data_IF_404552494151
#
_entry.id   IF_404552494151
#
_cell.length_a   1.000
_cell.length_b   1.000
_cell.length_c   1.000
_cell.angle_alpha   90.00
_cell.angle_beta   90.00
_cell.angle_gamma   90.00
#
_symmetry.space_group_name_H-M   'P 1'
#
loop_
_entity.id
_entity.type
_entity.pdbx_description
1 polymer ?
#
# COMPACT_ATOMS: atom_id res chain seq x y z
N UNK A 1 -15.07 -16.33 -17.36
CA UNK A 1 -13.83 -15.31 -17.01
C UNK A 1 -13.59 -14.72 -15.84
N UNK A 2 -12.77 -14.52 -15.25
CA UNK A 2 -12.17 -14.21 -13.56
C UNK A 2 -10.68 -13.32 -14.00
N UNK A 3 -10.76 -12.41 -12.94
CA UNK A 3 -9.61 -11.50 -13.20
C UNK A 3 -8.54 -12.75 -11.85
N UNK A 4 -7.12 -13.24 -12.69
CA UNK A 4 -6.13 -13.59 -11.95
C UNK A 4 -6.25 -13.17 -10.26
N UNK A 5 -6.42 -14.51 -9.40
CA UNK A 5 -6.30 -14.08 -8.23
C UNK A 5 -4.96 -13.97 -7.54
N UNK A 6 -4.84 -12.77 -6.63
CA UNK A 6 -3.68 -12.61 -5.96
C UNK A 6 -3.42 -14.25 -5.16
N UNK A 7 -4.28 -14.92 -4.37
CA UNK A 7 -4.37 -15.99 -3.59
C UNK A 7 -3.56 -17.41 -4.74
N UNK A 8 -3.27 -18.34 -4.14
CA UNK A 8 -3.32 -19.32 -4.38
C UNK A 8 -4.21 -20.54 -4.52
N UNK A 9 -4.95 -20.56 -3.09
CA UNK A 9 -6.06 -21.45 -2.94
C UNK A 9 -7.30 -20.64 -3.63
N UNK A 10 -7.79 -19.23 -3.45
CA UNK A 10 -8.72 -19.20 -4.31
C UNK A 10 -8.30 -19.59 -6.01
N UNK A 11 -7.13 -19.46 -6.37
CA UNK A 11 -6.80 -19.82 -8.03
C UNK A 11 -7.42 -21.36 -8.23
N UNK A 12 -6.97 -22.17 -6.94
CA UNK A 12 -7.52 -23.67 -7.01
C UNK A 12 -8.84 -23.85 -6.97
N UNK A 13 -9.47 -22.97 -5.71
CA UNK A 13 -11.05 -23.39 -6.13
C UNK A 13 -11.64 -22.97 -6.66
N UNK A 14 -11.65 -21.85 -7.49
CA UNK A 14 -12.08 -21.49 -8.52
C UNK A 14 -11.88 -22.53 -10.06
N UNK A 15 -10.75 -23.05 -9.89
CA UNK A 15 -10.62 -24.24 -11.30
C UNK A 15 -11.06 -25.31 -10.81
N UNK A 16 -11.19 -25.99 -9.64
CA UNK A 16 -12.18 -26.77 -8.90
C UNK A 16 -13.37 -26.48 -9.21
N UNK A 17 -14.23 -25.68 -9.25
CA UNK A 17 -15.59 -25.42 -9.14
C UNK A 17 -15.86 -24.97 -10.34
N UNK A 18 -14.84 -24.80 -11.30
CA UNK A 18 -15.42 -25.01 -12.58
C UNK A 18 -15.09 -26.53 -13.73
N UNK A 19 -14.31 -26.96 -13.47
CA UNK A 19 -14.27 -28.41 -13.65
C UNK A 19 -15.21 -28.74 -13.24
N UNK A 20 -15.90 -28.94 -12.06
CA UNK A 20 -17.15 -29.61 -11.55
C UNK A 20 -18.17 -29.25 -12.10
N UNK A 21 -18.42 -27.89 -12.67
CA UNK A 21 -19.15 -27.61 -13.20
C UNK A 21 -19.89 -27.64 -15.25
N UNK A 22 -18.28 -28.35 -15.43
CA UNK A 22 -18.02 -28.11 -17.21
C UNK A 22 -17.88 -27.03 -17.57
N UNK A 23 -17.30 -25.50 -16.85
CA UNK A 23 -17.29 -24.71 -17.38
C UNK A 23 -15.93 -24.11 -17.25
N UNK A 24 -15.55 -23.49 -19.27
CA UNK A 24 -14.04 -23.22 -19.25
C UNK A 24 -13.82 -22.34 -17.96
N UNK A 25 -13.01 -22.28 -17.74
CA UNK A 25 -12.17 -21.00 -16.78
C UNK A 25 -10.58 -20.21 -17.42
N UNK A 26 -11.68 -18.89 -17.85
CA UNK A 26 -10.56 -18.07 -18.37
C UNK A 26 -9.99 -17.27 -17.58
N UNK A 27 -8.43 -16.86 -17.09
CA UNK A 27 -7.87 -16.00 -16.70
C UNK A 27 -7.42 -14.95 -17.45
N UNK A 28 -7.78 -13.46 -16.86
CA UNK A 28 -7.65 -12.43 -17.34
C UNK A 28 -7.04 -12.18 -16.33
N UNK A 29 -5.71 -11.02 -17.05
CA UNK A 29 -4.12 -10.80 -15.83
C UNK A 29 -4.59 -9.70 -14.85
N UNK A 30 -4.33 -9.62 -13.68
CA UNK A 30 -4.45 -8.41 -13.07
C UNK A 30 -3.82 -6.99 -12.62
N UNK A 31 -4.54 -6.33 -13.65
CA UNK A 31 -3.54 -5.02 -14.26
C UNK A 31 -3.44 -4.27 -12.43
N UNK A 32 -3.93 -4.69 -11.61
CA UNK A 32 -3.78 -3.56 -10.25
C UNK A 32 -2.22 -3.45 -9.80
N UNK A 33 -1.72 -4.30 -9.61
CA UNK A 33 -0.03 -5.00 -9.63
C UNK A 33 0.68 -4.10 -11.02
N UNK A 34 1.59 -3.31 -10.43
CA UNK A 34 2.78 -3.12 -11.50
C UNK A 34 3.65 -3.87 -12.18
N UNK A 35 3.42 -5.37 -11.77
CA UNK A 35 4.33 -6.08 -11.88
C UNK A 35 3.44 -7.31 -12.24
N UNK A 36 3.03 -8.08 -13.52
CA UNK A 36 2.62 -9.19 -13.33
C UNK A 36 3.74 -10.68 -13.49
N UNK A 37 3.21 -11.53 -12.55
CA UNK A 37 3.15 -12.71 -12.01
C UNK A 37 4.22 -13.18 -13.49
N UNK A 38 4.05 -13.07 -15.14
CA UNK A 38 5.22 -13.58 -15.84
C UNK A 38 6.68 -12.23 -16.08
N UNK A 39 6.10 -10.96 -15.51
CA UNK A 39 7.24 -9.99 -15.57
C UNK A 39 8.13 -10.83 -14.30
N UNK A 40 7.93 -10.73 -13.57
CA UNK A 40 8.48 -11.34 -12.05
C UNK A 40 9.23 -12.59 -12.48
N UNK A 41 8.35 -13.73 -13.19
CA UNK A 41 8.98 -14.76 -13.36
C UNK A 41 10.66 -14.96 -14.09
N UNK A 42 9.75 -14.22 -15.44
CA UNK A 42 11.20 -13.68 -16.50
C UNK A 42 12.10 -13.33 -15.63
N UNK A 43 11.77 -11.86 -14.51
CA UNK A 43 13.10 -11.18 -13.95
C UNK A 43 13.41 -12.45 -12.89
N UNK A 44 12.82 -12.71 -12.16
CA UNK A 44 13.89 -14.07 -11.29
C UNK A 44 14.25 -15.19 -12.20
N UNK A 45 14.27 -15.37 -12.94
CA UNK A 45 14.81 -16.70 -13.91
C UNK A 45 16.20 -16.50 -13.91
N UNK A 46 16.84 -17.70 -13.54
CA UNK A 46 18.36 -17.95 -13.45
C UNK A 46 19.41 -16.71 -12.43
N UNK A 47 18.39 -16.62 -11.65
CA UNK A 47 18.91 -15.97 -10.34
C UNK A 47 19.50 -16.74 -9.12
N UNK A 48 20.52 -16.63 -8.83
CA UNK A 48 21.27 -17.90 -7.15
C UNK A 48 19.60 -16.73 -6.17
N UNK A 49 19.83 -15.98 -6.23
CA UNK A 49 18.91 -14.98 -4.96
C UNK A 49 17.89 -13.98 -5.36
N UNK A 50 16.64 -13.67 -5.05
CA UNK A 50 16.39 -12.95 -5.10
C UNK A 50 16.16 -11.78 -3.96
N UNK A 51 16.62 -10.36 -4.40
CA UNK A 51 16.89 -9.29 -3.62
C UNK A 51 16.04 -8.49 -4.20
N UNK A 52 15.07 -7.38 -2.78
CA UNK A 52 14.34 -6.40 -2.85
C UNK A 52 15.21 -5.37 -3.91
N UNK A 53 15.80 -4.93 -3.48
CA UNK A 53 17.04 -3.97 -3.86
C UNK A 53 16.80 -4.28 -5.50
N UNK A 54 17.63 -4.78 -6.07
CA UNK A 54 17.53 -4.87 -7.38
C UNK A 54 16.20 -5.12 -8.59
N UNK A 55 14.95 -5.57 -7.66
CA UNK A 55 13.41 -5.74 -7.64
C UNK A 55 13.02 -4.62 -8.33
N UNK A 56 13.09 -3.72 -7.28
CA UNK A 56 12.86 -2.05 -6.99
C UNK A 56 13.26 -1.25 -8.34
N UNK A 57 14.79 -1.42 -7.92
CA UNK A 57 15.32 -0.18 -9.34
C UNK A 57 15.21 -0.52 -10.62
N UNK A 58 14.70 -1.96 -10.48
CA UNK A 58 14.21 -2.47 -12.00
C UNK A 58 12.13 -1.86 -12.15
N UNK A 59 12.04 -1.64 -11.10
CA UNK A 59 10.52 -1.02 -11.06
C UNK A 59 10.32 0.10 -11.20
N UNK A 60 10.82 0.74 -10.30
CA UNK A 60 11.15 2.39 -10.45
C UNK A 60 11.23 2.75 -12.05
N UNK A 61 12.54 2.33 -12.29
CA UNK A 61 12.63 2.60 -13.91
C UNK A 61 11.91 2.71 -14.95
N UNK A 62 11.36 0.78 -14.88
CA UNK A 62 9.71 0.86 -15.82
C UNK A 62 8.95 1.42 -15.40
N UNK A 63 8.34 1.98 -14.02
CA UNK A 63 7.51 2.81 -14.09
C UNK A 63 7.57 4.05 -14.25
N UNK A 64 9.43 4.67 -14.34
CA UNK A 64 9.34 5.86 -14.68
C UNK A 64 9.36 6.85 -13.46
N UNK A 65 8.98 5.98 -12.05
CA UNK A 65 8.70 6.96 -10.67
C UNK A 65 10.11 7.66 -10.32
N UNK A 66 10.33 8.81 -9.92
CA UNK A 66 11.23 9.63 -9.56
C UNK A 66 12.59 9.21 -10.46
N UNK A 67 12.25 9.48 -12.00
CA UNK A 67 13.50 9.05 -12.77
C UNK A 67 13.85 10.30 -13.52
N UNK A 68 15.16 10.96 -14.05
CA UNK A 68 15.19 11.97 -14.74
C UNK A 68 16.08 11.28 -16.04
N UNK A 69 15.89 11.68 -17.43
CA UNK A 69 17.17 10.81 -18.29
C UNK A 69 17.38 9.48 -18.35
N UNK A 70 16.52 8.72 -17.00
CA UNK A 70 16.95 7.19 -17.01
C UNK A 70 17.54 7.13 -16.08
N UNK A 71 18.13 8.07 -15.21
CA UNK A 71 18.69 7.85 -13.63
C UNK A 71 17.82 8.23 -12.84
N UNK A 72 17.93 7.68 -11.74
CA UNK A 72 17.30 8.15 -10.16
C UNK A 72 17.54 9.37 -9.90
N UNK A 73 16.12 10.22 -9.79
CA UNK A 73 16.40 11.33 -9.32
C UNK A 73 17.33 11.99 -8.20
N UNK A 74 18.39 12.93 -8.30
CA UNK A 74 19.34 13.52 -7.22
C UNK A 74 20.49 11.78 -7.23
N UNK A 75 20.92 10.89 -8.34
CA UNK A 75 21.54 9.98 -8.43
C UNK A 75 21.64 8.75 -7.33
N UNK A 76 20.85 8.93 -6.89
CA UNK A 76 20.51 7.78 -5.59
C UNK A 76 19.57 7.14 -5.63
N UNK A 77 19.16 5.39 -5.20
CA UNK A 77 18.45 4.98 -5.80
C UNK A 77 16.94 4.27 -4.50
N UNK A 78 18.14 4.50 -3.34
CA UNK A 78 17.47 4.77 -2.03
C UNK A 78 17.78 5.71 -0.97
N UNK A 79 16.96 5.62 0.44
CA UNK A 79 17.45 7.04 1.26
C UNK A 79 17.03 5.70 2.89
N UNK A 80 17.36 4.61 3.15
CA UNK A 80 16.89 4.02 3.85
C UNK A 80 18.00 4.71 5.19
N UNK A 81 19.54 5.20 4.38
CA UNK A 81 20.00 5.30 5.50
C UNK A 81 19.86 6.81 6.13
N UNK A 82 19.42 7.91 5.13
CA UNK A 82 18.94 8.79 5.97
C UNK A 82 17.10 8.71 6.80
N UNK A 83 16.60 7.61 6.77
CA UNK A 83 15.36 7.12 6.82
C UNK A 83 15.22 6.48 8.46
N UNK A 84 16.41 6.53 9.13
CA UNK A 84 16.31 5.67 10.11
C UNK A 84 16.85 6.95 11.36
N UNK A 85 15.93 7.59 11.51
CA UNK A 85 15.66 9.04 12.43
C UNK A 85 15.16 8.40 13.63
N UNK A 86 15.74 8.39 14.97
CA UNK A 86 14.48 8.12 16.12
C UNK A 86 13.98 9.54 16.85
N UNK A 87 13.02 9.58 17.35
CA UNK A 87 12.86 10.54 18.02
C UNK A 87 13.99 10.92 19.08
N UNK A 88 13.57 12.23 19.61
CA UNK A 88 14.90 12.54 20.64
C UNK A 88 13.97 12.97 22.20
N UNK A 89 14.38 13.03 23.18
CA UNK A 89 14.23 12.72 24.44
C UNK A 89 12.50 13.15 24.64
N UNK A 90 11.79 14.30 23.62
CA UNK A 90 10.97 15.18 23.63
C UNK A 90 9.85 14.85 22.85
N UNK A 91 10.10 13.04 22.37
CA UNK A 91 9.34 12.19 21.50
C UNK A 91 8.69 12.76 20.43
N UNK A 92 7.71 11.79 19.23
CA UNK A 92 7.55 12.91 18.33
C UNK A 92 6.38 14.27 17.84
N UNK A 93 6.45 14.63 19.14
CA UNK A 93 5.66 15.73 19.31
C UNK A 93 4.40 15.59 18.92
N UNK A 94 3.81 16.42 17.84
CA UNK A 94 2.20 16.50 17.24
C UNK A 94 2.12 15.76 15.74
N UNK A 95 1.91 14.54 15.89
CA UNK A 95 1.29 13.45 14.94
C UNK A 95 0.11 14.44 14.23
N UNK A 96 -0.38 14.57 13.02
CA UNK A 96 -1.14 14.54 12.69
C UNK A 96 -2.48 13.05 12.71
N UNK A 97 -3.57 13.58 12.60
CA UNK A 97 -4.77 12.93 13.23
C UNK A 97 -5.04 11.90 12.10
N UNK A 98 -5.11 10.90 11.69
CA UNK A 98 -5.72 9.74 10.98
C UNK A 98 -6.91 10.40 10.42
N UNK A 99 -7.51 10.44 9.10
CA UNK A 99 -9.04 10.60 8.88
C UNK A 99 -9.76 9.55 9.10
N UNK A 100 -10.52 9.69 10.07
CA UNK A 100 -11.98 8.99 10.28
C UNK A 100 -13.70 9.08 9.49
N UNK A 101 -13.53 7.81 9.39
CA UNK A 101 -14.96 7.63 8.33
C UNK A 101 -16.03 6.99 9.11
N UNK A 102 -17.42 7.73 9.60
CA UNK A 102 -18.50 7.07 10.37
C UNK A 102 -18.88 5.98 9.48
N UNK A 103 -18.82 4.74 10.20
CA UNK A 103 -19.50 3.34 8.64
C UNK A 103 -21.19 4.05 8.61
N UNK A 104 -21.42 3.60 7.68
CA UNK A 104 -22.75 3.97 6.88
C UNK A 104 -23.49 2.57 7.19
N UNK A 105 -24.83 2.51 6.72
CA UNK A 105 -25.98 1.35 6.92
C UNK A 105 -25.50 0.00 6.70
N UNK A 106 -24.61 0.26 4.92
CA UNK A 106 -23.98 -1.62 4.90
C UNK A 106 -22.74 -1.49 5.56
N UNK A 107 -21.94 -0.76 5.71
CA UNK A 107 -21.23 -1.26 6.83
C UNK A 107 -21.07 -1.56 8.18
N UNK A 108 -22.29 -0.76 9.04
CA UNK A 108 -22.63 -1.51 10.13
C UNK A 108 -23.43 -2.70 10.18
N UNK A 109 -24.10 -3.02 9.14
CA UNK A 109 -24.68 -4.66 9.16
C UNK A 109 -23.44 -5.02 8.95
N UNK A 110 -22.57 -5.02 8.43
CA UNK A 110 -21.02 -5.96 8.20
C UNK A 110 -20.55 -5.94 9.62
N UNK A 111 -20.57 -4.83 10.21
CA UNK A 111 -20.08 -5.03 11.39
C UNK A 111 -20.83 -5.94 12.42
N UNK A 112 -22.19 -5.92 12.64
CA UNK A 112 -22.63 -6.95 12.78
C UNK A 112 -22.45 -8.23 13.11
N UNK A 113 -22.62 -8.69 11.53
CA UNK A 113 -22.45 -9.66 11.05
C UNK A 113 -20.75 -10.65 11.38
N UNK A 114 -19.60 -9.90 11.08
CA UNK A 114 -18.44 -9.98 11.25
C UNK A 114 -18.23 -10.62 12.77
N UNK A 115 -18.77 -9.25 13.66
CA UNK A 115 -18.86 -9.70 15.03
C UNK A 115 -19.78 -10.71 15.64
N UNK A 116 -20.53 -11.56 14.75
CA UNK A 116 -21.53 -12.74 15.29
C UNK A 116 -20.79 -13.99 14.97
N UNK A 117 -20.25 -14.10 13.81
CA UNK A 117 -19.39 -14.90 13.07
C UNK A 117 -18.04 -15.52 13.88
N UNK A 118 -17.37 -14.20 14.12
CA UNK A 118 -16.35 -14.18 14.75
C UNK A 118 -15.80 -13.97 16.27
N UNK A 119 -17.08 -14.15 17.50
CA UNK A 119 -16.95 -13.57 18.70
C UNK A 119 -15.75 -14.13 19.31
N UNK A 120 -14.92 -14.66 19.18
CA UNK A 120 -13.85 -14.95 20.14
C UNK A 120 -12.07 -14.63 19.30
N UNK A 121 -12.96 -13.81 18.02
CA UNK A 121 -11.04 -13.09 17.41
C UNK A 121 -10.68 -11.87 18.50
N UNK A 122 -9.38 -11.74 18.32
CA UNK A 122 -8.59 -10.51 18.90
C UNK A 122 -9.28 -9.34 18.35
N UNK A 123 -9.24 -8.40 18.72
CA UNK A 123 -9.17 -6.73 18.23
C UNK A 123 -10.82 -6.37 18.56
N UNK A 124 -11.43 -5.03 18.46
CA UNK A 124 -12.29 -4.51 18.30
C UNK A 124 -12.95 -3.71 17.56
N UNK A 125 -14.01 -4.10 17.01
CA UNK A 125 -14.93 -3.55 15.78
C UNK A 125 -15.61 -2.07 16.35
N UNK A 126 -15.67 -1.50 17.39
CA UNK A 126 -16.47 -1.12 18.13
C UNK A 126 -15.56 0.85 17.62
N UNK A 127 -14.31 0.90 17.33
CA UNK A 127 -13.63 1.90 16.60
C UNK A 127 -13.35 1.79 15.25
N UNK A 128 -14.36 0.90 14.25
CA UNK A 128 -14.08 0.67 13.38
C UNK A 128 -14.13 2.00 12.58
N UNK A 129 -13.24 2.75 11.66
CA UNK A 129 -13.49 3.91 11.30
C UNK A 129 -12.52 4.17 10.09
N UNK A 130 -12.36 3.12 9.27
CA UNK A 130 -11.72 2.97 7.95
C UNK A 130 -12.60 3.22 6.64
N UNK A 131 -11.56 3.72 5.62
CA UNK A 131 -12.62 3.84 4.21
C UNK A 131 -13.17 2.81 3.62
N UNK A 132 -14.49 2.65 3.76
CA UNK A 132 -15.08 1.38 2.76
C UNK A 132 -15.53 2.02 1.44
N UNK A 133 -15.32 3.03 1.17
CA UNK A 133 -15.22 3.37 -0.21
C UNK A 133 -14.35 4.47 -1.30
N UNK A 134 -14.11 3.90 -2.40
CA UNK A 134 -13.64 4.81 -3.26
C UNK A 134 -12.90 6.19 -2.72
N UNK A 135 -14.09 6.94 -2.71
CA UNK A 135 -13.99 8.32 -2.49
C UNK A 135 -13.95 8.85 -1.06
N UNK A 136 -13.93 7.86 -0.20
CA UNK A 136 -13.19 8.26 1.08
C UNK A 136 -11.70 7.74 1.21
N UNK A 137 -11.63 6.55 0.35
CA UNK A 137 -9.87 6.12 0.17
C UNK A 137 -9.32 7.15 -0.62
N UNK A 138 -9.91 7.86 -1.45
CA UNK A 138 -9.50 8.81 -2.33
C UNK A 138 -8.73 10.26 -1.03
N UNK A 139 -9.86 10.46 -0.05
CA UNK A 139 -9.68 11.61 0.85
C UNK A 139 -8.76 11.09 1.67
N UNK A 140 -8.69 10.11 2.55
CA UNK A 140 -7.34 9.25 2.82
C UNK A 140 -6.41 9.25 2.24
N UNK A 141 -6.30 9.30 0.82
CA UNK A 141 -4.55 9.78 0.68
C UNK A 141 -4.35 11.01 0.61
N UNK A 142 -6.00 11.65 -0.01
CA UNK A 142 -4.99 13.60 0.07
C UNK A 142 -4.43 13.97 1.76
N UNK A 143 -5.09 12.93 2.58
CA UNK A 143 -4.75 13.77 3.62
C UNK A 143 -3.10 13.05 4.20
N UNK A 144 -2.98 12.00 3.64
CA UNK A 144 -1.80 11.26 3.44
C UNK A 144 -0.57 12.27 3.18
N UNK A 145 -0.98 12.44 2.39
CA UNK A 145 0.38 13.12 1.13
C UNK A 145 0.17 14.80 1.37
N UNK A 146 -0.18 15.19 2.10
CA UNK A 146 -0.16 16.56 2.58
C UNK A 146 0.27 16.80 4.12
N UNK A 147 0.02 15.93 4.44
CA UNK A 147 0.28 16.48 6.17
C UNK A 147 0.93 15.41 7.10
N UNK A 148 1.17 13.94 6.29
CA UNK A 148 2.15 13.33 7.22
C UNK A 148 3.33 12.89 6.28
N UNK A 149 3.36 12.69 5.15
CA UNK A 149 3.95 12.15 4.01
C UNK A 149 5.12 13.01 3.87
N UNK A 150 5.00 14.27 4.71
CA UNK A 150 6.27 15.39 4.41
C UNK A 150 7.40 14.82 5.27
N UNK A 151 6.83 13.91 6.90
CA UNK A 151 7.72 13.67 7.80
C UNK A 151 7.79 12.40 8.02
N UNK A 152 7.50 11.51 6.54
CA UNK A 152 7.13 9.73 6.65
C UNK A 152 8.87 9.79 6.86
N UNK A 153 10.01 9.77 5.80
CA UNK A 153 10.66 9.31 6.00
C UNK A 153 11.53 9.00 6.63
N UNK A 154 12.15 10.71 7.32
CA UNK A 154 13.21 9.98 8.34
C UNK A 154 12.50 9.36 9.46
N UNK A 155 11.28 9.01 10.05
CA UNK A 155 10.78 8.80 11.16
C UNK A 155 9.99 7.15 10.66
N UNK A 156 9.85 6.55 9.68
CA UNK A 156 9.19 5.56 8.81
C UNK A 156 9.64 4.04 9.97
N UNK A 157 11.18 4.64 10.40
CA UNK A 157 10.88 2.88 11.47
C UNK A 157 11.08 3.92 13.22
N UNK A 158 10.48 4.93 13.49
CA UNK A 158 10.57 5.12 14.79
C UNK A 158 9.64 4.12 15.16
N UNK A 159 9.48 4.24 16.37
CA UNK A 159 8.63 3.67 17.78
C UNK A 159 8.80 4.74 18.95
N UNK A 160 6.96 5.13 19.44
CA UNK A 160 7.52 5.85 20.68
C UNK A 160 6.30 4.85 21.61
N UNK A 161 6.15 4.97 22.63
CA UNK A 161 5.24 4.28 23.84
C UNK A 161 4.27 5.32 23.26
N UNK A 162 2.89 4.63 23.63
CA UNK A 162 1.38 5.18 23.25
C UNK A 162 1.13 5.68 21.59
N UNK A 163 2.07 5.80 20.84
CA UNK A 163 1.79 6.35 19.69
C UNK A 163 1.47 5.36 18.67
N UNK A 164 0.10 4.77 18.10
CA UNK A 164 0.00 3.91 17.58
C UNK A 164 0.39 3.76 15.65
N UNK A 165 0.37 4.84 15.31
CA UNK A 165 0.38 5.36 13.63
C UNK A 165 1.51 6.31 13.31
N UNK A 166 1.84 6.90 14.00
CA UNK A 166 3.03 8.21 13.67
C UNK A 166 2.59 8.36 12.08
N UNK A 167 3.60 9.11 11.29
CA UNK A 167 3.03 9.32 9.94
C UNK A 167 2.84 8.40 8.88
N UNK A 168 2.90 7.40 9.38
CA UNK A 168 2.46 6.19 8.22
C UNK A 168 1.24 6.36 7.60
N UNK A 169 1.26 5.84 6.59
CA UNK A 169 -0.12 6.34 5.68
C UNK A 169 -1.57 5.67 5.71
N UNK A 170 -1.84 4.56 6.32
CA UNK A 170 -2.73 3.43 6.49
C UNK A 170 -3.63 3.68 5.11
N UNK A 171 -3.32 2.95 4.33
CA UNK A 171 -4.10 2.70 2.86
C UNK A 171 -3.45 1.20 2.48
N UNK A 172 -3.01 0.94 3.23
CA UNK A 172 -2.68 -0.51 2.84
C UNK A 172 -3.79 -1.53 2.70
N UNK A 173 -4.82 -1.04 3.69
CA UNK A 173 -6.57 -1.89 3.41
C UNK A 173 -7.22 -1.81 2.26
N UNK A 174 -7.12 -0.12 1.83
CA UNK A 174 -7.84 0.43 0.56
C UNK A 174 -7.18 -0.03 -0.70
N UNK A 175 -5.69 -0.08 -0.80
CA UNK A 175 -5.05 -0.89 -1.83
C UNK A 175 -5.39 -2.28 -1.95
N UNK A 176 -5.16 -2.87 -0.92
CA UNK A 176 -5.75 -4.14 -0.59
C UNK A 176 -6.94 -4.51 -1.25
N UNK A 177 -8.10 -3.80 -0.99
CA UNK A 177 -9.13 -4.33 -1.32
C UNK A 177 -9.56 -3.49 -2.77
N UNK A 178 -8.21 -2.86 -3.54
CA UNK A 178 -8.31 -2.02 -4.98
C UNK A 178 -9.45 -0.94 -5.09
N UNK A 179 -9.40 -0.08 -3.93
CA UNK A 179 -10.22 1.12 -3.83
C UNK A 179 -9.20 2.27 -4.37
N UNK A 180 -8.15 2.12 -4.11
CA UNK A 180 -6.94 2.87 -4.13
C UNK A 180 -6.26 2.18 -5.71
N UNK A 181 -5.72 2.28 -6.99
CA UNK A 181 -4.59 1.83 -7.61
C UNK A 181 -3.54 2.12 -7.24
N UNK A 182 -2.31 1.75 -6.96
CA UNK A 182 -0.95 1.74 -6.87
C UNK A 182 -0.58 2.94 -7.43
N UNK A 183 -1.01 3.47 -8.69
CA UNK A 183 0.06 3.94 -9.38
C UNK A 183 -0.53 5.36 -9.23
N UNK A 184 -2.19 5.43 -8.97
CA UNK A 184 -2.39 7.11 -8.19
C UNK A 184 -1.79 7.16 -7.07
N UNK A 185 -1.59 6.41 -5.98
CA UNK A 185 -1.08 6.26 -4.77
C UNK A 185 0.86 7.17 -5.00
N UNK A 186 1.74 6.10 -6.05
CA UNK A 186 2.64 6.32 -6.20
C UNK A 186 2.82 8.06 -7.24
N UNK A 187 2.29 8.75 -7.64
CA UNK A 187 1.84 9.40 -8.88
C UNK A 187 1.46 10.63 -7.96
N UNK A 188 0.41 9.88 -6.55
CA UNK A 188 -0.02 11.68 -5.81
C UNK A 188 1.40 12.08 -4.73
N UNK A 189 2.17 10.92 -4.28
CA UNK A 189 3.42 10.69 -3.46
C UNK A 189 4.46 11.64 -4.40
N UNK A 190 4.58 11.63 -5.86
CA UNK A 190 5.71 11.76 -6.59
C UNK A 190 5.01 13.46 -6.95
N UNK A 191 4.11 13.77 -7.05
CA UNK A 191 3.56 14.71 -7.17
C UNK A 191 3.93 16.16 -5.90
N UNK A 192 3.99 15.22 -4.82
CA UNK A 192 3.99 16.39 -3.18
C UNK A 192 5.97 16.90 -3.49
N UNK A 193 7.15 15.57 -3.89
CA UNK A 193 8.13 15.98 -4.22
C UNK A 193 8.18 16.80 -5.22
N UNK A 194 8.06 16.84 -6.45
CA UNK A 194 8.33 17.64 -7.20
C UNK A 194 7.13 18.86 -7.49
N UNK A 195 6.58 19.62 -6.34
CA UNK A 195 5.86 20.53 -6.12
C UNK A 195 6.69 20.66 -4.97
N UNK A 196 7.91 20.53 -4.23
CA UNK A 196 8.76 20.80 -3.08
C UNK A 196 8.21 20.73 -2.11
N UNK A 197 7.15 20.02 -1.84
CA UNK A 197 6.23 19.90 -0.26
C UNK A 197 6.68 18.85 0.45
N UNK A 198 7.54 17.51 -0.19
CA UNK A 198 7.97 16.42 0.60
C UNK A 198 9.36 16.44 0.10
N UNK A 199 9.99 15.66 0.95
CA UNK A 199 11.30 15.34 0.72
C UNK A 199 11.85 13.85 -0.07
N UNK A 200 12.48 14.09 -1.13
CA UNK A 200 12.78 12.73 -1.42
C UNK A 200 12.79 11.66 -0.79
N UNK A 201 13.85 11.44 0.70
CA UNK A 201 13.78 10.84 1.18
C UNK A 201 12.48 9.74 1.58
N UNK A 202 11.40 11.22 2.03
CA UNK A 202 10.52 10.81 2.27
C UNK A 202 8.94 10.03 1.58
N UNK A 203 9.11 10.48 0.36
CA UNK A 203 8.57 10.03 -1.21
C UNK A 203 9.38 8.38 -1.65
N UNK A 204 10.60 8.70 -1.71
CA UNK A 204 11.14 7.64 -2.16
C UNK A 204 11.22 6.25 -0.84
N UNK A 205 11.06 6.49 0.23
CA UNK A 205 10.81 5.84 1.32
C UNK A 205 9.03 5.16 1.39
N UNK A 206 8.43 5.79 1.16
CA UNK A 206 6.83 5.50 1.06
C UNK A 206 6.35 4.85 -0.15
#
# INVERSE_FOLDING_TARGET
VACEPGEWRVLGDLQQACDASGVALELLADTHFLCSRDEFARWAKDRESLRMEPFYRRMRASAGVLMDGGEPVSGRWNYDADNRKGFGAKGPGRVPEVPSFMPDAITRDAIADVARAYPGHPGSLASFAWPVTRRDALRALEAFVRERLPAFGPTQDAMWNGMTVGWHSMLSAALNLKLLDPREVIAAAEAEYRAGRAGLDSVEGF
#
